data_IF_804124679149
#
_entry.id   IF_804124679149
#
_cell.length_a   1.000
_cell.length_b   1.000
_cell.length_c   1.000
_cell.angle_alpha   90.00
_cell.angle_beta   90.00
_cell.angle_gamma   90.00
#
_symmetry.space_group_name_H-M   'P 1'
#
loop_
_entity.id
_entity.type
_entity.pdbx_description
1 polymer ?
#
# COMPACT_ATOMS: atom_id res chain seq x y z
N UNK A 1 12.81 -30.21 -18.15
CA UNK A 1 12.27 -31.49 -18.33
C UNK A 1 10.99 -32.02 -16.85
N UNK A 2 9.51 -31.74 -17.44
CA UNK A 2 8.84 -32.44 -17.01
C UNK A 2 9.07 -33.78 -16.78
N UNK A 3 8.71 -34.59 -15.51
CA UNK A 3 8.89 -36.29 -15.54
C UNK A 3 7.64 -36.51 -14.45
N UNK A 4 7.04 -37.49 -14.06
CA UNK A 4 6.30 -38.32 -12.86
C UNK A 4 6.55 -37.83 -11.63
N UNK A 5 8.15 -38.96 -11.69
CA UNK A 5 8.65 -39.02 -10.32
C UNK A 5 10.26 -39.00 -10.68
N UNK A 6 10.01 -37.97 -9.65
CA UNK A 6 11.97 -37.70 -9.41
C UNK A 6 13.05 -39.01 -9.07
N UNK A 7 12.44 -39.73 -7.80
CA UNK A 7 13.03 -40.72 -6.87
C UNK A 7 13.54 -42.20 -8.35
N UNK A 8 13.21 -41.63 -9.46
CA UNK A 8 13.60 -42.65 -10.94
C UNK A 8 15.22 -42.67 -10.92
N UNK A 9 15.62 -41.32 -10.47
CA UNK A 9 17.06 -40.36 -11.00
C UNK A 9 17.65 -40.24 -10.20
N UNK A 10 17.84 -40.63 -8.36
CA UNK A 10 18.16 -40.29 -7.84
C UNK A 10 19.63 -40.87 -7.59
N UNK A 11 20.73 -40.45 -6.91
CA UNK A 11 21.42 -39.84 -7.15
C UNK A 11 23.39 -41.23 -7.48
N UNK A 12 22.83 -42.13 -8.28
CA UNK A 12 24.14 -43.13 -8.74
C UNK A 12 24.01 -42.78 -9.66
N UNK A 13 23.27 -42.90 -10.90
CA UNK A 13 23.40 -43.11 -12.29
C UNK A 13 24.15 -42.27 -13.13
N UNK A 14 24.50 -43.61 -14.01
CA UNK A 14 25.73 -43.05 -15.47
C UNK A 14 24.69 -42.30 -16.12
N UNK A 15 25.81 -41.27 -16.75
CA UNK A 15 24.96 -40.83 -17.98
C UNK A 15 23.90 -41.80 -18.95
N UNK A 16 24.44 -42.90 -19.11
CA UNK A 16 24.21 -43.67 -19.75
C UNK A 16 22.64 -44.72 -19.18
N UNK A 17 22.49 -44.60 -17.86
CA UNK A 17 21.50 -45.01 -17.03
C UNK A 17 20.45 -43.97 -16.76
N UNK A 18 20.98 -42.69 -17.04
CA UNK A 18 19.62 -41.72 -16.71
C UNK A 18 19.37 -41.38 -18.43
N UNK A 19 19.83 -42.23 -19.49
CA UNK A 19 19.25 -41.94 -20.75
C UNK A 19 18.47 -43.10 -21.26
N UNK A 20 18.91 -44.27 -20.08
CA UNK A 20 17.96 -45.38 -20.29
C UNK A 20 16.35 -44.87 -19.57
N UNK A 21 16.79 -44.10 -18.57
CA UNK A 21 15.53 -43.85 -17.39
C UNK A 21 14.34 -42.86 -18.22
N UNK A 22 15.17 -42.04 -18.61
CA UNK A 22 14.44 -40.87 -19.35
C UNK A 22 13.56 -41.45 -20.88
N UNK A 23 14.21 -42.52 -21.36
CA UNK A 23 13.52 -43.25 -22.66
C UNK A 23 13.51 -42.17 -23.87
N UNK A 24 12.42 -42.09 -24.32
CA UNK A 24 11.67 -40.93 -25.88
C UNK A 24 12.13 -39.83 -25.05
N UNK A 25 11.62 -39.23 -23.46
CA UNK A 25 11.88 -38.21 -22.91
C UNK A 25 13.42 -37.42 -22.51
N UNK A 26 14.28 -38.32 -23.02
CA UNK A 26 15.92 -37.51 -23.34
C UNK A 26 16.07 -36.59 -24.50
N UNK A 27 16.18 -35.36 -23.99
CA UNK A 27 15.93 -34.40 -24.75
C UNK A 27 17.19 -34.23 -26.31
N UNK A 28 17.91 -34.83 -25.83
CA UNK A 28 18.92 -34.69 -27.07
C UNK A 28 19.64 -35.85 -27.77
N UNK A 29 19.14 -35.66 -28.98
CA UNK A 29 18.88 -36.73 -30.53
C UNK A 29 20.08 -37.48 -30.55
N UNK A 30 21.43 -36.75 -30.54
CA UNK A 30 22.76 -36.62 -31.16
C UNK A 30 23.21 -37.51 -29.27
N UNK A 31 24.38 -38.36 -29.43
CA UNK A 31 25.60 -38.71 -28.37
C UNK A 31 26.57 -37.29 -27.95
N UNK A 32 26.63 -36.97 -26.60
CA UNK A 32 26.36 -35.65 -26.25
C UNK A 32 27.78 -35.35 -26.56
N UNK A 33 28.95 -36.06 -26.71
CA UNK A 33 30.19 -36.31 -27.09
C UNK A 33 31.28 -35.70 -26.23
N UNK A 34 32.10 -34.90 -26.20
CA UNK A 34 32.82 -33.97 -25.52
C UNK A 34 32.05 -32.99 -24.99
N UNK A 35 30.89 -32.39 -25.11
CA UNK A 35 30.23 -31.53 -24.69
C UNK A 35 29.86 -31.50 -23.50
N UNK A 36 30.26 -30.24 -22.51
CA UNK A 36 29.18 -30.20 -21.38
C UNK A 36 27.49 -29.81 -21.68
N UNK A 37 26.82 -30.71 -21.15
CA UNK A 37 25.70 -30.32 -20.69
C UNK A 37 24.78 -29.97 -19.07
N UNK A 38 23.63 -29.52 -19.30
CA UNK A 38 22.87 -29.20 -17.75
C UNK A 38 21.88 -30.04 -18.35
N UNK A 39 21.12 -31.00 -17.48
CA UNK A 39 20.30 -31.15 -17.47
C UNK A 39 18.97 -30.95 -16.16
N UNK A 40 17.82 -30.28 -16.16
CA UNK A 40 17.27 -29.91 -15.29
C UNK A 40 15.74 -30.73 -15.35
N UNK A 41 15.52 -31.59 -14.43
CA UNK A 41 14.48 -32.30 -14.65
C UNK A 41 13.34 -32.01 -13.11
N UNK A 42 12.34 -31.58 -13.95
CA UNK A 42 11.32 -30.96 -12.82
C UNK A 42 10.22 -32.02 -12.59
N UNK A 43 9.66 -32.25 -11.68
CA UNK A 43 8.29 -33.36 -11.61
C UNK A 43 7.39 -32.35 -11.34
N UNK A 44 5.89 -33.23 -11.50
CA UNK A 44 4.54 -32.65 -11.37
C UNK A 44 4.52 -31.73 -9.89
N UNK A 45 5.00 -32.00 -8.61
CA UNK A 45 5.08 -31.73 -7.72
C UNK A 45 5.48 -30.03 -7.26
N UNK A 46 6.63 -29.97 -8.34
CA UNK A 46 7.63 -28.88 -8.52
C UNK A 46 8.89 -29.28 -7.85
N UNK A 47 9.35 -30.54 -7.64
CA UNK A 47 10.64 -30.62 -6.99
C UNK A 47 11.48 -31.12 -8.28
N UNK A 48 12.72 -30.40 -8.07
CA UNK A 48 13.92 -30.70 -9.26
C UNK A 48 15.02 -31.10 -8.81
N UNK A 49 15.36 -31.63 -9.75
CA UNK A 49 16.88 -32.46 -9.78
C UNK A 49 18.17 -31.92 -11.20
N UNK A 50 18.75 -31.63 -10.77
CA UNK A 50 20.05 -31.00 -11.99
C UNK A 50 20.89 -31.83 -11.89
N UNK A 51 21.82 -32.20 -13.18
CA UNK A 51 22.70 -32.85 -13.55
C UNK A 51 23.76 -31.45 -14.47
N UNK A 52 24.84 -32.23 -14.17
CA UNK A 52 26.03 -31.85 -15.12
C UNK A 52 26.03 -33.00 -16.12
N UNK A 53 26.45 -33.33 -16.96
CA UNK A 53 26.64 -34.34 -17.86
C UNK A 53 27.80 -34.14 -19.41
N UNK A 54 28.65 -34.91 -18.92
CA UNK A 54 29.64 -35.36 -19.90
C UNK A 54 30.00 -36.67 -20.56
N UNK A 55 30.07 -36.87 -21.23
CA UNK A 55 29.70 -38.19 -22.20
C UNK A 55 31.17 -38.48 -23.48
N UNK A 56 32.41 -37.65 -22.79
CA UNK A 56 33.51 -37.72 -23.29
C UNK A 56 34.64 -39.10 -23.13
N UNK A 57 35.99 -38.97 -23.38
CA UNK A 57 36.63 -39.87 -23.47
C UNK A 57 36.55 -40.65 -21.48
N UNK A 58 36.52 -39.68 -20.67
CA UNK A 58 36.14 -39.96 -19.21
C UNK A 58 34.85 -39.29 -18.91
N UNK A 59 33.74 -40.55 -19.27
CA UNK A 59 32.09 -39.55 -18.69
C UNK A 59 31.99 -39.67 -17.68
N UNK A 60 31.20 -38.16 -17.10
CA UNK A 60 31.45 -38.06 -15.48
C UNK A 60 29.70 -37.10 -15.39
N UNK A 61 29.09 -37.62 -14.31
CA UNK A 61 28.42 -36.95 -14.01
C UNK A 61 27.79 -35.96 -12.43
N UNK A 62 27.32 -34.70 -12.32
CA UNK A 62 27.51 -34.20 -11.17
C UNK A 62 25.34 -34.02 -10.79
N UNK A 63 25.10 -34.90 -9.79
CA UNK A 63 23.99 -33.81 -9.23
C UNK A 63 24.25 -32.50 -8.47
N UNK A 64 23.41 -31.60 -8.77
CA UNK A 64 23.39 -30.43 -7.64
C UNK A 64 22.44 -30.55 -7.22
N UNK A 65 22.24 -30.39 -5.39
CA UNK A 65 20.98 -30.15 -4.36
C UNK A 65 20.58 -28.61 -4.70
N UNK A 66 19.16 -28.93 -5.30
CA UNK A 66 18.56 -27.64 -5.18
C UNK A 66 18.94 -27.33 -3.90
N UNK A 67 18.58 -25.87 -3.19
CA UNK A 67 18.33 -24.98 -2.37
C UNK A 67 17.29 -24.71 -2.82
N UNK A 68 15.56 -24.67 -2.19
CA UNK A 68 14.58 -23.56 -1.91
C UNK A 68 14.55 -22.86 -0.80
N UNK A 69 14.87 -21.54 -0.89
CA UNK A 69 14.58 -20.59 -0.33
C UNK A 69 13.50 -19.71 -0.28
N UNK A 70 12.26 -20.31 -0.93
CA UNK A 70 10.69 -19.20 -1.08
C UNK A 70 9.96 -20.58 -0.02
N UNK A 71 10.98 -21.59 0.60
CA UNK A 71 9.54 -22.35 1.09
C UNK A 71 9.24 -21.90 2.50
N UNK A 72 8.10 -22.32 2.80
CA UNK A 72 7.81 -21.87 4.46
C UNK A 72 8.46 -21.71 5.55
N UNK A 73 9.53 -22.82 5.73
CA UNK A 73 10.63 -23.28 6.53
C UNK A 73 11.60 -21.86 6.53
N UNK A 74 11.56 -21.14 5.38
CA UNK A 74 12.66 -19.83 5.16
C UNK A 74 11.46 -18.11 5.91
N UNK A 75 10.07 -18.43 6.25
CA UNK A 75 9.13 -17.36 6.52
C UNK A 75 10.07 -16.89 7.49
N UNK A 76 10.68 -15.36 7.81
CA UNK A 76 11.10 -14.65 8.69
C UNK A 76 10.12 -13.17 9.17
N UNK A 77 8.84 -13.71 8.52
CA UNK A 77 8.10 -12.37 8.80
C UNK A 77 7.65 -12.64 10.08
N UNK A 78 6.46 -12.48 10.71
CA UNK A 78 5.67 -12.73 12.25
C UNK A 78 4.25 -13.32 11.71
N UNK A 79 4.59 -14.38 12.16
CA UNK A 79 3.26 -15.03 12.14
C UNK A 79 1.65 -14.57 11.56
N UNK A 80 1.05 -13.62 12.30
CA UNK A 80 0.39 -12.80 12.54
C UNK A 80 0.08 -12.30 11.36
N UNK A 81 1.41 -11.85 10.18
CA UNK A 81 1.42 -11.27 8.94
C UNK A 81 0.73 -12.04 7.76
N UNK A 82 0.70 -13.15 7.77
CA UNK A 82 0.38 -14.84 7.10
C UNK A 82 -0.86 -14.37 6.39
N UNK A 83 -1.84 -13.37 7.01
CA UNK A 83 -2.93 -13.35 6.11
C UNK A 83 -2.94 -11.81 5.22
N UNK A 84 -1.83 -11.51 5.29
CA UNK A 84 -1.43 -10.13 4.47
C UNK A 84 -1.41 -10.33 3.08
N UNK A 85 -0.92 -11.60 2.55
CA UNK A 85 -1.25 -12.09 1.19
C UNK A 85 -2.67 -12.24 0.38
N UNK A 86 -3.53 -12.02 1.43
CA UNK A 86 -4.91 -11.96 0.92
C UNK A 86 -5.83 -10.65 1.13
N UNK A 87 -5.04 -9.64 1.97
CA UNK A 87 -5.51 -8.44 1.71
C UNK A 87 -5.18 -7.50 0.45
N UNK A 88 -5.18 -6.50 0.43
CA UNK A 88 -5.61 -5.29 -0.94
C UNK A 88 -5.44 -4.02 -0.21
N UNK A 89 -4.79 -3.49 -0.33
CA UNK A 89 -4.54 -2.04 0.15
C UNK A 89 -4.36 -1.10 -1.17
N UNK A 90 -4.90 -0.13 -1.07
CA UNK A 90 -5.59 1.27 -1.93
C UNK A 90 -4.02 2.30 -1.34
N UNK A 91 -2.93 2.92 -1.91
CA UNK A 91 -2.32 4.05 -1.92
C UNK A 91 -2.80 5.17 -2.89
N UNK A 92 -2.98 6.13 -1.69
CA UNK A 92 -3.44 7.48 -3.21
C UNK A 92 -2.39 8.67 -2.59
N UNK A 93 -1.62 9.32 -3.81
CA UNK A 93 -0.43 9.67 -3.33
C UNK A 93 0.76 8.83 -3.34
N UNK A 94 2.14 8.59 -3.88
CA UNK A 94 2.86 8.20 -4.13
C UNK A 94 4.74 9.03 -4.39
N UNK A 95 3.88 10.25 -3.17
CA UNK A 95 5.00 10.58 -3.47
C UNK A 95 6.06 10.67 -2.35
N UNK A 96 6.72 11.46 -1.34
CA UNK A 96 7.98 10.82 0.04
C UNK A 96 7.54 9.60 1.06
N UNK A 97 6.09 10.22 1.21
CA UNK A 97 5.17 8.95 2.39
C UNK A 97 4.94 8.18 1.78
N UNK A 98 3.63 8.15 0.79
CA UNK A 98 3.49 7.00 0.21
C UNK A 98 4.01 5.70 -0.84
N UNK A 99 5.36 6.40 -1.09
CA UNK A 99 5.82 5.29 -1.95
C UNK A 99 6.77 4.49 -1.31
N UNK A 100 7.10 5.19 -0.26
CA UNK A 100 7.77 4.36 1.13
C UNK A 100 6.86 3.46 1.80
N UNK A 101 6.04 3.81 2.30
CA UNK A 101 4.93 3.34 2.74
C UNK A 101 4.36 1.68 2.17
N UNK A 102 4.36 1.45 1.27
CA UNK A 102 3.89 0.85 -0.13
C UNK A 102 5.11 -0.27 -0.28
N UNK A 103 6.57 0.08 -0.46
CA UNK A 103 7.27 -0.96 -0.26
C UNK A 103 7.74 -1.42 1.11
N UNK A 104 7.22 -0.62 2.30
CA UNK A 104 7.37 -1.32 3.15
C UNK A 104 6.35 -2.70 3.52
N UNK A 105 5.12 -1.77 3.27
CA UNK A 105 3.57 -3.08 3.67
C UNK A 105 4.22 -4.62 2.45
N UNK A 106 4.87 -4.17 1.12
CA UNK A 106 5.02 -4.83 0.27
C UNK A 106 6.32 -6.01 1.20
N UNK A 107 7.15 -5.75 1.66
CA UNK A 107 8.00 -6.62 2.43
C UNK A 107 7.47 -6.63 3.82
N UNK A 108 6.46 -6.63 4.05
CA UNK A 108 5.73 -6.46 5.56
C UNK A 108 4.84 -7.96 5.01
N UNK A 109 4.57 -8.37 3.41
CA UNK A 109 3.80 -9.39 3.46
C UNK A 109 2.36 -9.05 2.29
N UNK A 110 2.03 -7.52 3.25
CA UNK A 110 0.85 -7.58 1.21
C UNK A 110 1.30 -7.83 0.24
N UNK A 111 0.36 -8.17 -0.70
CA UNK A 111 0.44 -8.80 -2.18
C UNK A 111 -0.62 -8.14 -3.47
N UNK A 112 -1.52 -7.17 -2.95
CA UNK A 112 -2.56 -6.70 -4.31
C UNK A 112 -2.70 -5.22 -3.22
N UNK A 113 -1.94 -4.52 -4.95
CA UNK A 113 -1.70 -3.14 -4.57
C UNK A 113 -2.91 -2.26 -5.52
N UNK A 114 -3.69 -1.68 -5.11
CA UNK A 114 -3.82 -0.22 -5.90
C UNK A 114 -3.44 0.55 -5.81
N UNK A 115 -2.55 1.27 -6.93
CA UNK A 115 -1.59 2.68 -6.73
C UNK A 115 -2.19 3.86 -7.71
N UNK A 116 -2.82 5.32 -6.81
CA UNK A 116 -3.38 6.11 -7.51
C UNK A 116 -1.94 7.70 -7.44
N UNK A 117 -1.48 7.99 -8.53
CA UNK A 117 -0.91 9.60 -8.29
C UNK A 117 -0.98 9.83 -9.99
N UNK A 118 -1.08 11.25 -9.94
CA UNK A 118 -1.01 11.37 -11.49
C UNK A 118 0.26 12.17 -11.80
N UNK A 119 1.65 12.22 -10.48
CA UNK A 119 2.52 12.63 -11.11
C UNK A 119 3.46 11.96 -12.22
N UNK A 120 4.54 12.66 -12.82
CA UNK A 120 5.60 12.02 -13.33
C UNK A 120 6.65 12.32 -12.36
N UNK A 121 7.43 11.21 -12.25
CA UNK A 121 8.91 11.28 -10.93
C UNK A 121 9.83 12.05 -12.08
N UNK A 122 10.38 13.47 -11.08
CA UNK A 122 11.00 14.47 -11.85
C UNK A 122 12.75 14.16 -10.67
N UNK A 123 13.30 14.30 -11.03
CA UNK A 123 14.66 14.77 -10.28
C UNK A 123 14.67 14.98 -8.90
N UNK A 124 14.17 16.38 -8.59
CA UNK A 124 14.23 16.98 -7.17
C UNK A 124 13.36 16.02 -5.99
N UNK A 125 12.61 14.82 -6.70
CA UNK A 125 11.90 13.73 -5.89
C UNK A 125 12.65 12.68 -5.34
N UNK A 126 13.62 12.54 -5.89
CA UNK A 126 15.18 11.80 -5.47
C UNK A 126 15.98 11.84 -3.70
N UNK A 127 15.29 13.07 -3.84
CA UNK A 127 15.92 13.49 -2.39
C UNK A 127 15.04 13.43 -1.32
N UNK A 128 13.84 12.57 -1.58
CA UNK A 128 13.19 11.85 -0.41
C UNK A 128 12.27 11.05 -0.64
N UNK A 129 11.97 10.32 -1.62
CA UNK A 129 11.33 9.22 -2.71
C UNK A 129 11.90 8.43 -2.67
N UNK A 130 10.73 6.75 -2.19
CA UNK A 130 11.50 5.58 -2.61
C UNK A 130 12.27 5.28 -3.94
N UNK A 131 11.65 5.58 -4.95
CA UNK A 131 12.16 5.36 -6.35
C UNK A 131 13.55 5.86 -6.73
N UNK A 132 14.39 5.94 -7.49
CA UNK A 132 15.88 5.85 -7.76
C UNK A 132 15.19 6.29 -9.19
N UNK A 133 17.17 7.01 -9.88
CA UNK A 133 17.70 7.58 -11.02
C UNK A 133 16.92 7.19 -11.75
N UNK A 134 16.72 5.49 -12.10
CA UNK A 134 16.32 4.89 -12.94
C UNK A 134 14.72 5.07 -13.33
N UNK A 135 14.05 5.84 -12.33
CA UNK A 135 12.61 5.67 -12.96
C UNK A 135 12.41 7.20 -13.38
N UNK A 136 13.22 8.46 -13.26
CA UNK A 136 12.82 9.89 -13.78
C UNK A 136 12.42 9.76 -14.89
N UNK A 137 11.42 10.53 -15.17
CA UNK A 137 10.71 10.69 -16.37
C UNK A 137 9.46 9.79 -16.66
N UNK A 138 9.27 8.37 -15.90
CA UNK A 138 8.24 7.64 -15.32
C UNK A 138 7.03 8.04 -14.77
N UNK A 139 5.83 7.53 -14.89
CA UNK A 139 4.74 7.88 -14.06
C UNK A 139 5.24 7.22 -12.55
N UNK A 140 4.56 7.94 -11.28
CA UNK A 140 5.30 7.07 -10.26
C UNK A 140 4.27 6.32 -10.15
N UNK A 141 3.18 5.92 -10.59
CA UNK A 141 2.61 4.37 -10.07
C UNK A 141 3.46 3.45 -11.17
N UNK A 142 3.98 3.67 -11.80
CA UNK A 142 4.35 2.67 -12.70
C UNK A 142 5.70 2.16 -12.05
N UNK A 143 6.63 3.27 -11.69
CA UNK A 143 7.66 3.05 -11.17
C UNK A 143 7.35 2.45 -9.87
N UNK A 144 6.37 2.67 -8.82
CA UNK A 144 6.64 2.15 -7.43
C UNK A 144 5.97 0.79 -7.69
N UNK A 145 5.13 0.74 -9.08
CA UNK A 145 4.80 -0.85 -8.96
C UNK A 145 5.71 -1.62 -9.54
N UNK A 146 6.68 -1.52 -10.12
CA UNK A 146 8.21 -2.26 -10.74
C UNK A 146 8.85 -2.55 -9.24
N UNK A 147 9.23 -1.30 -8.16
CA UNK A 147 9.67 -1.63 -7.40
C UNK A 147 9.14 -2.90 -6.19
N UNK A 148 7.56 -2.60 -6.52
CA UNK A 148 6.63 -3.64 -5.42
C UNK A 148 7.64 -5.14 -5.60
N UNK A 149 7.39 -5.07 -7.18
CA UNK A 149 7.30 -6.56 -7.77
C UNK A 149 9.07 -6.88 -7.45
N UNK A 150 9.62 -5.71 -7.40
CA UNK A 150 11.54 -6.05 -7.13
C UNK A 150 11.18 -6.90 -5.36
N UNK A 151 10.55 -5.82 -4.85
CA UNK A 151 10.74 -6.35 -3.50
C UNK A 151 10.03 -7.74 -3.12
N UNK A 152 9.15 -7.76 -3.46
CA UNK A 152 7.76 -8.80 -3.05
C UNK A 152 7.56 -9.29 -4.33
N UNK A 153 7.86 -10.74 -4.37
CA UNK A 153 7.32 -11.69 -5.62
C UNK A 153 6.03 -12.02 -5.48
N UNK A 154 5.52 -12.38 -6.52
CA UNK A 154 3.68 -12.66 -6.71
C UNK A 154 2.95 -10.99 -6.18
N UNK A 155 3.72 -10.10 -6.08
CA UNK A 155 2.81 -8.92 -6.24
C UNK A 155 1.97 -8.53 -6.96
N UNK A 156 0.60 -8.04 -7.21
CA UNK A 156 -0.52 -8.13 -7.83
C UNK A 156 -0.68 -6.24 -7.43
N UNK A 157 -0.30 -5.72 -8.40
CA UNK A 157 -0.87 -4.12 -8.52
C UNK A 157 -1.67 -3.05 -9.31
N UNK A 158 -2.41 -2.97 -9.47
CA UNK A 158 -2.90 -1.93 -10.16
C UNK A 158 -2.96 -0.87 -10.06
N UNK A 159 -2.83 0.09 -11.57
CA UNK A 159 -2.28 1.69 -10.85
C UNK A 159 -3.37 2.30 -12.03
N UNK A 160 -3.00 3.39 -11.84
CA UNK A 160 -4.23 4.72 -12.31
C UNK A 160 -3.64 5.95 -12.31
N UNK A 161 -2.75 6.43 -13.42
CA UNK A 161 -2.02 7.71 -13.37
C UNK A 161 -3.24 8.84 -13.52
N UNK A 162 -3.77 9.06 -12.38
CA UNK A 162 -5.19 10.07 -12.33
C UNK A 162 -5.06 11.02 -10.54
N UNK A 163 -5.81 11.35 -10.85
CA UNK A 163 -5.85 12.62 -9.26
C UNK A 163 -7.46 12.29 -9.02
N UNK A 164 -7.66 11.70 -7.75
CA UNK A 164 -8.84 11.20 -6.90
C UNK A 164 -9.82 12.40 -6.60
N UNK A 165 -9.23 13.60 -7.10
CA UNK A 165 -10.23 14.84 -6.45
C UNK A 165 -10.11 16.04 -8.31
N UNK A 166 -9.82 15.17 -9.26
CA UNK A 166 -9.13 15.98 -10.41
C UNK A 166 -10.18 16.29 -11.03
N UNK A 167 -10.18 17.10 -12.20
CA UNK A 167 -11.12 17.20 -13.22
C UNK A 167 -10.90 15.76 -14.22
N UNK A 168 -10.90 15.23 -13.91
CA UNK A 168 -11.22 13.36 -14.68
C UNK A 168 -12.15 13.37 -15.17
N UNK A 169 -12.63 12.41 -16.03
CA UNK A 169 -13.47 11.55 -16.72
C UNK A 169 -14.85 11.19 -16.03
N UNK A 170 -15.23 11.57 -15.62
CA UNK A 170 -16.81 10.67 -14.93
C UNK A 170 -16.73 9.24 -14.64
N UNK A 171 -16.58 8.74 -16.00
CA UNK A 171 -16.18 6.80 -15.94
C UNK A 171 -14.95 6.73 -15.43
N UNK A 172 -13.75 7.64 -15.59
CA UNK A 172 -12.31 7.01 -15.41
C UNK A 172 -12.64 7.09 -13.81
N UNK A 173 -12.71 8.46 -12.78
CA UNK A 173 -13.20 8.56 -12.10
C UNK A 173 -13.96 7.43 -11.18
N UNK A 174 -15.14 6.85 -11.68
CA UNK A 174 -16.14 5.58 -11.29
C UNK A 174 -15.22 4.29 -11.08
N UNK A 175 -14.47 4.22 -11.94
CA UNK A 175 -13.33 3.42 -12.24
C UNK A 175 -12.37 2.92 -11.23
N UNK A 176 -11.93 4.02 -10.46
CA UNK A 176 -10.91 4.09 -9.51
C UNK A 176 -12.05 3.93 -8.46
N UNK A 177 -13.07 4.37 -8.18
CA UNK A 177 -13.86 4.35 -6.55
C UNK A 177 -14.42 2.89 -6.50
N UNK A 178 -14.28 1.92 -8.00
CA UNK A 178 -15.14 0.77 -8.00
C UNK A 178 -13.92 -0.06 -7.13
N UNK A 179 -12.53 0.31 -7.68
CA UNK A 179 -11.30 -0.56 -7.35
C UNK A 179 -10.98 -0.39 -5.81
N UNK A 180 -11.13 0.71 -5.58
CA UNK A 180 -10.84 1.36 -4.31
C UNK A 180 -11.97 1.27 -3.24
N UNK A 181 -12.91 0.39 -3.88
CA UNK A 181 -14.29 -0.11 -3.16
C UNK A 181 -14.17 -1.57 -2.71
N UNK A 182 -12.99 -2.17 -3.17
CA UNK A 182 -13.05 -3.60 -3.26
C UNK A 182 -11.50 -3.93 -2.39
N UNK A 183 -11.14 -2.95 -1.64
CA UNK A 183 -9.47 -2.64 -0.92
C UNK A 183 -10.08 -2.90 0.74
N UNK A 184 -9.48 -3.44 1.41
CA UNK A 184 -9.54 -3.60 3.17
C UNK A 184 -9.03 -1.96 3.75
N UNK A 185 -8.15 -1.68 2.84
CA UNK A 185 -7.65 -0.45 3.65
C UNK A 185 -7.09 0.45 2.41
N UNK A 186 -7.51 1.76 2.83
CA UNK A 186 -7.28 3.04 1.77
C UNK A 186 -5.86 3.53 2.66
N UNK A 187 -4.83 4.32 2.30
CA UNK A 187 -3.54 5.24 2.73
C UNK A 187 -4.01 6.36 1.68
N UNK A 188 -4.23 7.86 2.24
CA UNK A 188 -4.18 8.93 2.30
C UNK A 188 -2.93 9.46 2.24
N UNK A 189 -1.64 9.28 1.51
CA UNK A 189 -0.30 10.34 1.14
C UNK A 189 -0.34 11.02 0.35
N UNK A 190 -1.73 12.11 0.05
CA UNK A 190 -1.83 12.89 -1.09
C UNK A 190 -1.52 14.06 -0.71
N UNK A 191 -1.59 14.52 0.60
CA UNK A 191 -1.49 15.95 1.31
C UNK A 191 -2.67 16.97 0.77
N UNK A 192 -3.92 16.29 0.08
CA UNK A 192 -4.88 16.94 -0.32
C UNK A 192 -6.33 17.07 -0.17
N UNK A 193 -6.74 18.05 0.42
CA UNK A 193 -7.85 18.16 1.72
C UNK A 193 -8.98 17.83 0.62
N UNK A 194 -9.21 17.93 -0.49
CA UNK A 194 -10.06 17.20 -1.19
C UNK A 194 -10.04 15.70 -1.69
N UNK A 195 -8.97 15.16 -1.93
CA UNK A 195 -8.43 13.75 -1.75
C UNK A 195 -9.19 13.48 -0.74
N UNK A 196 -9.03 13.87 0.11
CA UNK A 196 -9.16 13.14 1.38
C UNK A 196 -10.75 13.28 1.50
N UNK A 197 -11.65 14.34 1.78
CA UNK A 197 -13.01 13.79 1.79
C UNK A 197 -13.33 13.45 0.58
N UNK A 198 -13.03 12.78 0.01
CA UNK A 198 -13.52 11.75 -1.40
C UNK A 198 -13.35 10.43 -0.83
N UNK A 199 -12.09 10.38 -0.64
CA UNK A 199 -11.39 8.91 0.18
C UNK A 199 -12.17 8.76 1.41
N UNK A 200 -12.87 9.85 2.28
CA UNK A 200 -13.45 9.27 3.52
C UNK A 200 -14.96 9.41 3.06
N UNK A 201 -14.95 9.58 2.49
CA UNK A 201 -16.98 8.95 2.27
C UNK A 201 -16.82 8.06 1.28
N UNK A 202 -15.76 7.38 0.28
CA UNK A 202 -15.45 5.99 -0.38
C UNK A 202 -15.43 4.98 1.02
N UNK A 203 -14.41 5.37 1.98
CA UNK A 203 -14.14 4.20 2.99
C UNK A 203 -15.24 3.95 4.09
N UNK A 204 -15.77 5.80 4.15
CA UNK A 204 -17.20 5.22 4.75
C UNK A 204 -18.47 4.41 4.43
N UNK A 205 -18.93 4.56 3.33
CA UNK A 205 -19.90 4.25 2.32
C UNK A 205 -19.63 2.23 2.10
N UNK A 206 -18.24 2.47 1.70
CA UNK A 206 -17.85 0.74 1.61
C UNK A 206 -16.80 -0.32 3.11
N UNK A 207 -17.40 0.51 4.28
CA UNK A 207 -16.87 0.25 5.65
C UNK A 207 -14.97 -0.39 5.45
N UNK A 208 -14.27 0.69 4.79
CA UNK A 208 -13.45 0.05 4.65
C UNK A 208 -12.72 1.16 5.55
N UNK A 209 -11.76 0.58 6.00
CA UNK A 209 -10.06 1.07 7.06
C UNK A 209 -9.64 2.28 6.28
N UNK A 210 -9.26 3.56 6.72
CA UNK A 210 -8.10 4.77 5.88
C UNK A 210 -7.68 4.61 7.42
N UNK A 211 -5.63 5.24 6.55
CA UNK A 211 -5.31 5.67 7.10
C UNK A 211 -4.48 6.58 6.56
N UNK A 212 -3.95 7.64 7.62
CA UNK A 212 -2.90 9.00 7.01
C UNK A 212 -2.25 9.56 7.51
N UNK A 213 -1.33 9.99 7.35
CA UNK A 213 0.05 11.30 8.04
C UNK A 213 0.29 12.10 7.21
N UNK A 214 0.96 12.98 8.11
CA UNK A 214 1.30 14.39 7.47
C UNK A 214 2.41 14.82 8.24
N UNK A 215 3.66 15.01 7.38
CA UNK A 215 4.89 15.54 8.07
C UNK A 215 4.78 16.77 8.11
N UNK A 216 5.33 17.34 9.52
CA UNK A 216 5.40 19.00 9.81
C UNK A 216 6.16 19.69 8.86
N UNK A 217 6.07 20.80 8.55
CA UNK A 217 6.68 21.76 7.72
C UNK A 217 8.19 21.88 9.01
N UNK A 218 9.44 21.68 7.80
CA UNK A 218 10.44 21.90 8.80
C UNK A 218 11.12 20.54 9.10
N UNK A 219 10.61 19.21 9.31
CA UNK A 219 10.78 17.99 9.97
C UNK A 219 10.64 18.12 11.32
N UNK A 220 10.04 19.16 12.08
CA UNK A 220 9.96 19.50 13.36
C UNK A 220 8.95 17.97 13.82
N UNK A 221 8.25 17.74 13.18
CA UNK A 221 7.78 16.42 13.81
C UNK A 221 6.49 15.78 12.64
N UNK A 222 5.42 14.63 12.81
CA UNK A 222 4.51 14.07 11.87
C UNK A 222 3.53 13.98 12.82
N UNK A 223 2.57 13.72 12.32
CA UNK A 223 0.90 13.14 12.86
C UNK A 223 0.79 12.29 11.48
N UNK A 224 0.10 11.08 12.62
CA UNK A 224 -0.59 10.05 11.57
C UNK A 224 -2.21 9.74 12.28
N UNK A 225 -2.78 9.18 11.52
CA UNK A 225 -4.21 8.87 12.05
C UNK A 225 -4.73 7.50 11.33
N UNK A 226 -5.70 7.35 11.97
CA UNK A 226 -7.05 6.06 11.30
C UNK A 226 -8.01 6.00 11.27
N UNK A 227 -8.94 5.52 10.81
CA UNK A 227 -10.71 5.08 10.67
C UNK A 227 -10.64 3.90 10.75
N UNK A 228 -10.98 2.67 11.54
CA UNK A 228 -11.17 1.77 11.21
C UNK A 228 -13.33 1.66 11.63
N UNK A 229 -13.68 0.99 10.35
CA UNK A 229 -15.43 0.57 10.95
C UNK A 229 -15.61 -0.40 11.72
N UNK A 230 -16.85 0.53 12.50
CA UNK A 230 -16.93 -0.30 14.19
C UNK A 230 -16.28 0.01 15.29
N UNK A 231 -15.02 0.51 15.06
CA UNK A 231 -13.85 0.64 15.91
C UNK A 231 -13.46 2.22 16.54
N UNK A 232 -13.45 2.43 15.52
CA UNK A 232 -13.19 3.93 15.70
C UNK A 232 -14.18 4.81 14.92
N UNK A 233 -14.09 6.72 14.93
CA UNK A 233 -15.21 7.47 14.30
C UNK A 233 -14.46 7.26 12.75
N UNK A 234 -15.32 7.72 11.76
CA UNK A 234 -15.59 7.83 10.36
C UNK A 234 -14.01 9.11 10.30
N UNK A 235 -13.36 8.53 9.04
CA UNK A 235 -12.33 9.40 9.11
C UNK A 235 -12.38 11.24 9.08
N UNK A 236 -13.75 11.72 8.52
CA UNK A 236 -13.52 12.52 8.42
C UNK A 236 -13.53 13.23 10.35
N UNK A 237 -14.56 13.01 10.91
CA UNK A 237 -14.88 12.88 12.26
C UNK A 237 -13.82 13.17 12.81
N UNK A 238 -12.91 11.84 12.82
CA UNK A 238 -11.34 11.83 13.50
C UNK A 238 -10.66 13.10 12.99
N UNK A 239 -10.62 13.45 11.52
CA UNK A 239 -9.41 14.55 11.49
C UNK A 239 -10.07 15.88 11.88
N UNK A 240 -11.70 15.99 11.69
CA UNK A 240 -12.00 16.88 12.74
C UNK A 240 -12.11 17.31 13.95
N UNK A 241 -11.93 16.18 14.64
CA UNK A 241 -11.58 16.58 16.01
C UNK A 241 -10.32 16.43 16.40
N UNK A 242 -9.22 16.03 15.72
CA UNK A 242 -7.76 16.38 15.60
C UNK A 242 -7.71 17.97 15.89
N UNK A 243 -8.05 18.13 14.48
CA UNK A 243 -7.90 19.72 14.10
C UNK A 243 -8.42 20.74 15.40
N UNK A 244 -9.94 20.43 16.27
CA UNK A 244 -10.71 20.87 17.58
C UNK A 244 -9.48 20.69 18.41
N UNK A 245 -8.74 19.51 18.57
CA UNK A 245 -7.73 19.52 19.89
C UNK A 245 -6.87 20.42 19.51
N UNK A 246 -5.77 20.38 18.29
CA UNK A 246 -5.01 21.08 17.56
C UNK A 246 -5.28 22.77 17.66
N UNK A 247 -6.76 23.67 17.62
CA UNK A 247 -6.63 24.20 18.09
C UNK A 247 -6.79 24.91 19.36
N UNK A 248 -6.60 23.84 20.51
CA UNK A 248 -6.54 24.51 22.17
C UNK A 248 -5.55 24.03 22.33
N UNK A 249 -4.19 24.10 21.41
CA UNK A 249 -2.89 23.90 21.79
C UNK A 249 -2.18 24.96 21.49
N UNK A 250 -1.05 25.72 22.20
CA UNK A 250 -0.18 26.55 21.56
C UNK A 250 -0.10 27.22 20.46
N UNK A 251 -0.31 28.27 19.73
CA UNK A 251 0.01 28.49 18.87
C UNK A 251 1.38 28.00 18.26
N UNK A 252 1.68 26.98 17.31
CA UNK A 252 2.93 26.89 16.75
C UNK A 252 4.16 28.50 16.85
N UNK A 253 5.37 27.91 17.43
CA UNK A 253 6.11 29.63 17.22
C UNK A 253 6.78 29.68 15.85
N UNK A 254 6.20 31.10 15.56
CA UNK A 254 6.38 31.81 14.15
C UNK A 254 6.17 30.97 12.88
N UNK A 255 4.66 30.57 13.06
CA UNK A 255 4.13 30.04 12.05
C UNK A 255 2.34 29.89 12.16
N UNK A 256 1.58 30.04 10.84
CA UNK A 256 0.17 30.58 10.96
C UNK A 256 -0.25 28.62 11.32
N UNK A 257 -1.55 28.65 11.92
CA UNK A 257 -2.26 27.11 12.42
C UNK A 257 -2.88 26.72 11.20
N UNK A 258 -3.12 27.43 10.52
CA UNK A 258 -4.20 26.95 9.26
C UNK A 258 -3.41 26.06 7.92
N UNK A 259 -2.11 26.30 7.76
CA UNK A 259 -1.51 25.66 6.38
C UNK A 259 -0.25 24.65 7.18
N UNK A 260 -0.10 23.44 7.00
CA UNK A 260 1.12 22.83 7.82
C UNK A 260 2.27 23.03 6.53
N UNK A 261 2.56 24.46 5.93
CA UNK A 261 3.69 24.76 5.17
C UNK A 261 4.50 25.68 5.49
N UNK A 262 5.77 25.41 6.42
CA UNK A 262 6.20 26.99 7.72
C UNK A 262 6.40 27.63 5.96
N UNK A 263 6.04 28.99 5.82
CA UNK A 263 6.65 30.33 5.69
C UNK A 263 7.04 31.26 6.92
N UNK A 264 8.37 30.40 7.71
CA UNK A 264 8.85 31.55 8.28
C UNK A 264 10.23 32.16 7.84
N UNK A 265 9.77 33.77 7.83
CA UNK A 265 10.99 34.15 7.39
C UNK A 265 11.91 34.16 6.09
N UNK A 266 11.17 33.56 5.09
CA UNK A 266 11.54 33.45 3.59
C UNK A 266 12.16 32.34 3.15
N UNK A 267 12.65 31.27 4.04
CA UNK A 267 13.22 30.07 4.67
C UNK A 267 12.02 29.19 4.32
N UNK A 268 11.86 28.16 2.84
CA UNK A 268 10.98 27.02 3.09
C UNK A 268 11.50 26.38 3.83
N UNK A 269 11.55 25.86 5.09
CA UNK A 269 12.23 24.68 5.68
C UNK A 269 11.19 23.37 5.17
N UNK A 270 12.06 22.29 4.22
CA UNK A 270 11.74 21.20 4.23
C UNK A 270 12.15 20.28 5.03
N UNK A 271 11.35 18.77 5.33
CA UNK A 271 11.65 17.97 5.43
C UNK A 271 12.87 17.16 5.32
N UNK A 272 13.52 16.52 5.76
CA UNK A 272 14.18 15.52 5.02
C UNK A 272 13.72 14.23 4.44
N UNK A 273 14.56 13.29 3.83
CA UNK A 273 14.43 12.21 3.71
C UNK A 273 14.29 11.10 5.28
N UNK A 274 15.05 11.11 6.21
CA UNK A 274 15.19 10.62 7.62
C UNK A 274 13.64 11.20 8.25
N UNK A 275 13.07 12.78 8.16
CA UNK A 275 11.91 12.99 8.88
C UNK A 275 10.88 11.97 8.14
N UNK A 276 10.70 12.13 6.95
CA UNK A 276 9.65 11.15 6.20
C UNK A 276 10.00 10.06 6.52
N UNK A 277 10.82 8.97 6.37
CA UNK A 277 11.01 7.91 6.40
C UNK A 277 10.82 7.31 8.29
N UNK A 278 11.02 8.20 9.11
CA UNK A 278 10.83 7.74 10.51
C UNK A 278 8.74 8.14 10.36
N UNK A 279 8.34 8.88 9.68
CA UNK A 279 6.53 8.97 9.75
C UNK A 279 6.21 7.66 9.05
N UNK A 280 6.98 7.62 7.81
CA UNK A 280 6.39 5.92 6.72
C UNK A 280 6.81 4.79 7.56
N UNK A 281 7.57 4.84 8.46
CA UNK A 281 7.70 3.65 9.37
C UNK A 281 7.08 3.49 10.58
N UNK A 282 6.47 4.36 11.18
CA UNK A 282 5.54 4.33 11.97
C UNK A 282 4.25 4.12 11.24
N UNK A 283 3.82 5.12 9.99
CA UNK A 283 2.87 4.38 9.63
C UNK A 283 2.45 3.09 9.19
N UNK A 284 3.49 2.28 8.59
CA UNK A 284 3.64 0.98 8.44
C UNK A 284 2.75 0.42 9.14
N UNK A 285 3.96 -0.04 10.32
CA UNK A 285 3.15 -0.45 11.81
C UNK A 285 1.53 -0.04 11.98
N UNK A 286 1.17 0.92 12.35
CA UNK A 286 0.16 1.68 12.47
C UNK A 286 -0.80 0.41 11.43
N UNK A 287 -0.39 0.59 10.01
CA UNK A 287 -1.16 -0.22 8.89
C UNK A 287 -1.20 -1.46 9.24
N UNK A 288 -0.63 -2.08 9.76
CA UNK A 288 -0.05 -3.27 9.24
C UNK A 288 -0.99 -3.54 10.91
N UNK A 289 -1.37 -3.38 12.42
CA UNK A 289 -1.99 -3.25 13.54
C UNK A 289 -3.38 -2.79 12.63
N UNK A 290 -3.94 -2.32 12.11
CA UNK A 290 -4.81 -1.87 11.21
C UNK A 290 -5.42 -3.08 10.36
N UNK A 291 -4.57 -3.79 10.31
CA UNK A 291 -5.04 -4.58 9.56
C UNK A 291 -4.98 -6.13 10.18
N UNK A 292 -4.33 -6.57 11.09
CA UNK A 292 -4.17 -7.51 11.77
C UNK A 292 -5.08 -7.52 12.93
N UNK A 293 -5.02 -6.67 13.58
CA UNK A 293 -5.55 -6.79 15.16
C UNK A 293 -6.66 -6.65 15.77
N UNK A 294 -7.43 -6.21 14.72
CA UNK A 294 -9.08 -6.02 15.01
C UNK A 294 -9.05 -5.35 16.15
N UNK A 295 -9.74 -6.04 17.10
CA UNK A 295 -10.16 -5.51 18.50
C UNK A 295 -8.75 -5.37 19.49
N UNK A 296 -7.77 -6.40 19.52
CA UNK A 296 -6.26 -6.27 19.92
C UNK A 296 -5.45 -5.57 19.86
N UNK A 297 -6.00 -4.18 19.14
CA UNK A 297 -5.27 -3.39 18.70
C UNK A 297 -3.67 -2.72 19.94
N UNK A 298 -3.01 -2.55 19.57
CA UNK A 298 -1.50 -2.79 20.41
C UNK A 298 -1.55 -0.68 20.35
N UNK A 299 -2.39 -0.23 19.68
CA UNK A 299 -2.56 1.16 19.26
C UNK A 299 -3.85 1.86 20.19
N UNK A 300 -3.94 2.40 21.44
CA UNK A 300 -4.76 2.94 22.35
C UNK A 300 -5.73 3.68 21.41
N UNK A 301 -5.19 4.97 20.66
CA UNK A 301 -6.12 5.74 20.15
C UNK A 301 -5.82 5.80 18.60
N UNK A 302 -6.77 6.49 17.66
CA UNK A 302 -6.74 6.68 16.26
C UNK A 302 -6.08 7.45 15.80
N UNK A 303 -5.09 8.63 16.71
CA UNK A 303 -4.04 9.61 16.08
C UNK A 303 -3.06 10.02 17.41
N UNK A 304 -1.83 9.89 16.67
CA UNK A 304 -0.79 10.28 17.28
C UNK A 304 0.19 12.01 16.79
N UNK A 305 0.57 12.51 17.46
CA UNK A 305 1.67 13.21 16.90
C UNK A 305 3.05 13.00 17.16
N UNK A 306 4.03 12.86 16.70
CA UNK A 306 5.24 12.12 16.60
C UNK A 306 6.44 13.67 16.68
N UNK A 307 7.23 13.79 17.54
CA UNK A 307 8.03 14.68 17.66
C UNK A 307 9.48 14.13 17.23
N UNK A 308 10.00 15.35 15.94
CA UNK A 308 11.24 14.81 15.90
C UNK A 308 12.25 15.24 16.71
N UNK A 309 12.18 16.74 17.33
CA UNK A 309 13.40 17.21 17.62
C UNK A 309 12.05 18.29 19.28
N UNK A 310 12.32 18.96 19.91
CA UNK A 310 11.79 19.57 20.69
C UNK A 310 11.66 21.17 20.52
N UNK A 311 10.86 21.14 19.63
CA UNK A 311 9.81 22.31 19.39
C UNK A 311 8.19 22.09 19.37
N UNK A 312 7.46 23.68 19.69
CA UNK A 312 5.98 23.23 19.45
C UNK A 312 5.95 22.94 21.08
N UNK A 313 4.53 22.07 20.93
CA UNK A 313 4.69 20.91 21.92
C UNK A 313 5.14 19.68 21.92
N UNK A 314 5.98 19.92 21.25
CA UNK A 314 7.09 18.49 21.06
C UNK A 314 8.18 18.52 22.47
N UNK A 315 8.52 17.46 23.47
CA UNK A 315 9.16 18.06 24.31
C UNK A 315 10.89 17.51 23.71
N UNK A 316 11.13 17.00 22.95
CA UNK A 316 12.34 16.13 22.16
C UNK A 316 12.07 14.95 21.20
N UNK A 317 12.85 15.05 20.41
CA UNK A 317 12.93 13.47 19.71
C UNK A 317 12.22 12.72 20.14
N UNK A 318 11.85 11.45 19.38
CA UNK A 318 11.02 10.07 19.61
C UNK A 318 9.37 10.77 20.83
N UNK A 319 9.33 11.99 21.13
CA UNK A 319 8.12 12.25 21.75
C UNK A 319 7.30 12.03 21.33
N UNK A 320 5.99 11.31 21.80
CA UNK A 320 5.02 11.03 21.32
C UNK A 320 3.60 11.33 22.39
N UNK A 321 2.44 12.13 21.29
CA UNK A 321 1.53 13.02 21.86
C UNK A 321 0.19 11.97 21.48
N UNK A 322 -0.48 11.01 22.05
CA UNK A 322 -1.81 10.50 21.46
C UNK A 322 -2.61 11.64 22.11
N UNK A 323 -3.83 11.60 20.49
CA UNK A 323 -5.32 12.30 20.33
C UNK A 323 -6.17 10.98 20.93
N UNK A 324 -7.03 10.94 21.96
CA UNK A 324 -7.89 10.76 21.75
C UNK A 324 -9.27 10.83 20.87
N UNK A 325 -9.22 10.21 20.21
CA UNK A 325 -10.75 10.10 19.38
C UNK A 325 -11.83 9.51 19.95
N UNK A 326 -12.19 9.29 20.86
CA UNK A 326 -13.03 8.29 21.27
C UNK A 326 -14.58 9.54 20.89
N UNK A 327 -14.57 10.50 21.40
CA UNK A 327 -15.59 11.30 21.31
C UNK A 327 -16.11 12.18 20.21
N UNK A 328 -15.06 11.83 19.14
CA UNK A 328 -15.28 11.82 17.68
C UNK A 328 -16.87 10.56 17.11
N UNK A 329 -16.77 9.55 18.02
CA UNK A 329 -17.45 8.72 17.68
C UNK A 329 -19.07 9.08 17.95
N UNK A 330 -19.93 9.75 16.64
CA UNK A 330 -21.07 10.15 16.33
C UNK A 330 -21.68 8.66 16.53
N UNK A 331 -22.97 8.64 17.17
CA UNK A 331 -24.19 7.22 16.98
C UNK A 331 -24.55 7.19 15.52
N UNK A 332 -24.90 6.12 14.84
CA UNK A 332 -25.02 6.06 13.46
C UNK A 332 -26.46 6.64 13.30
N UNK A 333 -27.42 6.85 14.71
CA UNK A 333 -29.16 7.13 14.55
C UNK A 333 -28.80 8.90 15.35
N UNK A 334 -27.85 9.81 15.24
CA UNK A 334 -27.69 10.57 15.43
C UNK A 334 -27.69 11.51 14.02
N UNK A 335 -29.04 11.07 13.69
CA UNK A 335 -29.39 12.45 12.96
C UNK A 335 -29.70 13.56 13.64
N UNK A 336 -29.29 14.73 13.53
CA UNK A 336 -29.26 15.87 14.08
C UNK A 336 -30.42 16.37 13.13
N UNK A 337 -31.63 16.62 13.98
CA UNK A 337 -33.19 17.29 13.50
C UNK A 337 -32.19 18.27 12.46
N UNK A 338 -33.00 18.68 11.57
CA UNK A 338 -32.76 19.68 10.70
C UNK A 338 -33.35 21.24 10.91
N UNK A 339 -32.33 21.98 11.37
CA UNK A 339 -32.75 23.33 11.60
C UNK A 339 -33.72 23.89 11.05
N UNK A 340 -35.00 24.40 11.28
CA UNK A 340 -36.47 25.15 10.98
C UNK A 340 -35.81 25.93 9.54
N UNK A 341 -34.68 26.58 9.33
CA UNK A 341 -33.98 27.05 8.41
C UNK A 341 -33.46 25.83 7.52
N UNK A 342 -32.67 25.13 7.36
CA UNK A 342 -32.54 23.53 6.74
C UNK A 342 -33.74 22.87 6.07
N UNK A 343 -34.78 22.97 7.20
CA UNK A 343 -36.18 21.97 6.32
C UNK A 343 -36.60 23.17 5.57
N UNK A 344 -36.62 24.68 5.71
CA UNK A 344 -37.02 25.33 4.57
C UNK A 344 -36.35 25.37 3.69
N UNK A 345 -35.31 25.67 3.71
CA UNK A 345 -33.99 25.41 2.43
C UNK A 345 -33.80 24.14 1.31
N UNK A 346 -34.81 22.79 2.35
CA UNK A 346 -34.89 22.01 1.50
C UNK A 346 -36.21 21.49 0.82
N UNK A 347 -37.00 22.12 1.16
CA UNK A 347 -38.42 22.29 0.56
C UNK A 347 -38.46 22.75 -1.13
N UNK A 348 -37.50 23.68 -1.91
CA UNK A 348 -37.28 23.83 -3.48
C UNK A 348 -36.44 22.31 -3.40
N UNK A 349 -35.72 21.97 -3.05
CA UNK A 349 -35.28 20.54 -3.51
C UNK A 349 -36.00 19.64 -4.15
N UNK A 350 -36.59 18.82 -2.54
CA UNK A 350 -38.23 17.81 -2.88
C UNK A 350 -38.83 18.05 -4.06
N UNK A 351 -39.14 19.65 -4.12
CA UNK A 351 -40.29 20.25 -5.02
C UNK A 351 -39.41 19.75 -5.92
N UNK A 352 -38.38 19.98 -6.79
CA UNK A 352 -37.80 20.00 -7.80
C UNK A 352 -37.31 18.62 -7.89
N UNK A 353 -36.39 17.77 -7.40
CA UNK A 353 -36.90 15.89 -7.25
C UNK A 353 -38.09 15.30 -7.67
N UNK A 354 -39.19 16.00 -6.80
CA UNK A 354 -40.81 14.78 -7.19
C UNK A 354 -41.00 15.36 -8.78
N UNK A 355 -40.65 16.90 -9.13
CA UNK A 355 -41.33 17.59 -10.76
C UNK A 355 -40.79 16.51 -11.44
N UNK A 356 -38.89 16.17 -11.43
CA UNK A 356 -38.67 15.38 -11.92
C UNK A 356 -38.97 13.94 -12.19
N UNK A 357 -39.67 13.25 -11.24
CA UNK A 357 -40.21 12.08 -11.04
C UNK A 357 -41.80 12.01 -12.39
N UNK A 358 -42.08 13.47 -12.35
CA UNK A 358 -43.22 13.40 -13.31
C UNK A 358 -42.59 13.55 -14.21
N UNK A 359 -41.95 14.56 -15.02
CA UNK A 359 -41.83 14.92 -16.18
C UNK A 359 -41.11 13.40 -16.87
N UNK A 360 -40.58 12.35 -16.32
CA UNK A 360 -40.15 11.37 -16.70
C UNK A 360 -41.22 10.38 -16.96
N UNK A 361 -42.57 10.60 -16.51
CA UNK A 361 -43.96 9.44 -16.95
C UNK A 361 -44.52 10.28 -18.07
N UNK A 362 -44.31 11.69 -18.29
CA UNK A 362 -44.67 11.86 -19.45
C UNK A 362 -44.43 12.57 -21.04
N UNK A 363 -43.46 11.61 -20.74
CA UNK A 363 -42.82 11.43 -22.21
C UNK A 363 -42.71 10.02 -23.43
N UNK A 364 -43.63 9.42 -22.39
CA UNK A 364 -44.64 8.64 -23.51
C UNK A 364 -45.58 8.26 -23.72
N UNK A 365 -45.97 8.98 -24.25
CA UNK A 365 -47.35 9.11 -25.22
C UNK A 365 -47.04 9.43 -26.52
#
# INVERSE_FOLDING_TARGET
>A
MLVDNLSDFDVSMSVGLLKSAMGSAWPWNEDLGDNLRYLILRDISGAVLAYRLHEGAEPDIWSYHVLDFIGPENQRLPLEFKTLSNVRVAIIGLGSLGSKVAVSLARAGVRNFVLVDEDIFAPHNLVRNELNWLDVGFAKVAAVARELKLVAIGADVKTYTASVAGQENSKFAGEIYDEVATCNLVIDATANSKAFVVLAAITKRNDISMVWGEVFAGGVGAMMARSRPCLDADALAVRSHIYGVLATMPPVPNGRSTEYAHEAGGEVRVASDADVSALAAAMTQFTLDTLCAGEATVYPVAAYLLGYRKYWEFKGPFDTIPIDCTSARRPKDARESLTEIEESDLVPLREAMEADTHAAHNSAK
#
